data_IF_882497340898
#
_entry.id   IF_882497340898
#
_cell.length_a   1.000
_cell.length_b   1.000
_cell.length_c   1.000
_cell.angle_alpha   90.00
_cell.angle_beta   90.00
_cell.angle_gamma   90.00
#
_symmetry.space_group_name_H-M   'P 1'
#
loop_
_entity.id
_entity.type
_entity.pdbx_description
1 polymer ?
#
# COMPACT_ATOMS: atom_id res chain seq x y z
N UNK A 1 11.43 17.00 26.75
CA UNK A 1 10.93 15.99 26.75
C UNK A 1 11.76 14.65 26.95
N UNK A 2 11.46 13.57 28.05
CA UNK A 2 12.84 13.01 27.95
C UNK A 2 12.30 11.84 27.08
N UNK A 3 13.58 11.33 26.38
CA UNK A 3 13.47 10.20 25.58
C UNK A 3 13.11 8.98 26.08
N UNK A 4 12.27 8.01 25.32
CA UNK A 4 11.63 7.12 26.02
C UNK A 4 12.74 5.70 24.89
N UNK A 5 13.62 6.00 26.33
CA UNK A 5 15.01 4.91 26.06
C UNK A 5 14.64 3.53 25.70
N UNK A 6 13.73 2.86 25.90
CA UNK A 6 13.32 1.47 25.77
C UNK A 6 12.65 1.34 24.46
N UNK A 7 11.88 2.13 23.83
CA UNK A 7 11.39 2.53 22.46
C UNK A 7 12.88 2.62 21.82
N UNK A 8 13.74 3.80 22.22
CA UNK A 8 15.02 3.60 21.07
C UNK A 8 15.54 2.63 21.09
N UNK A 9 16.01 1.79 21.90
CA UNK A 9 16.72 0.73 22.33
C UNK A 9 16.43 -0.57 21.51
N UNK A 10 14.79 -0.66 21.27
CA UNK A 10 14.19 -1.78 20.21
C UNK A 10 14.31 -1.57 19.10
N UNK A 11 14.44 -0.34 18.60
CA UNK A 11 14.54 0.51 17.25
C UNK A 11 16.00 0.35 16.96
N UNK A 12 17.24 0.61 18.02
CA UNK A 12 18.52 0.22 17.36
C UNK A 12 18.47 -1.53 17.37
N UNK A 13 17.87 -2.29 17.94
CA UNK A 13 17.92 -3.26 17.81
C UNK A 13 17.55 -4.27 16.59
N UNK A 14 16.51 -3.34 16.11
CA UNK A 14 15.46 -3.55 14.44
C UNK A 14 16.63 -2.97 13.55
N UNK A 15 17.60 -2.07 13.63
CA UNK A 15 18.50 -1.42 13.02
C UNK A 15 19.86 -2.50 12.76
N UNK A 16 19.98 -3.12 14.05
CA UNK A 16 20.88 -4.16 13.88
C UNK A 16 20.82 -5.36 13.44
N UNK A 17 19.71 -5.97 13.24
CA UNK A 17 18.79 -7.17 12.76
C UNK A 17 18.78 -6.65 11.07
N UNK A 18 18.50 -5.70 10.47
CA UNK A 18 18.19 -5.24 9.17
C UNK A 18 19.87 -5.45 8.72
N UNK A 19 21.04 -5.03 9.15
CA UNK A 19 22.44 -5.20 9.08
C UNK A 19 22.53 -6.20 8.70
N UNK A 20 22.20 -7.02 9.52
CA UNK A 20 22.93 -8.06 9.79
C UNK A 20 22.01 -9.44 9.02
N UNK A 21 20.91 -9.30 8.80
CA UNK A 21 20.03 -10.34 8.19
C UNK A 21 19.89 -10.18 6.34
N UNK A 22 19.73 -11.28 5.85
CA UNK A 22 19.57 -11.20 4.67
C UNK A 22 18.35 -11.39 4.65
N UNK A 23 17.53 -10.45 4.26
CA UNK A 23 16.12 -10.06 3.75
C UNK A 23 15.85 -10.89 2.16
N UNK A 24 14.26 -11.44 2.43
CA UNK A 24 14.39 -13.18 1.27
C UNK A 24 12.80 -12.71 1.01
N UNK A 25 11.86 -11.97 1.92
CA UNK A 25 10.98 -11.43 1.80
C UNK A 25 10.79 -10.39 0.16
N UNK A 26 10.35 -11.11 -0.80
CA UNK A 26 10.21 -10.20 -1.97
C UNK A 26 9.17 -9.09 -2.13
N UNK A 27 8.48 -8.56 -1.17
CA UNK A 27 7.57 -7.78 -1.16
C UNK A 27 8.58 -6.62 -0.18
N UNK A 28 9.62 -6.73 0.75
CA UNK A 28 9.81 -5.87 1.54
C UNK A 28 10.97 -5.18 0.54
N UNK A 29 11.37 -3.49 0.99
CA UNK A 29 12.44 -2.85 0.17
C UNK A 29 12.80 -1.43 1.46
N UNK A 30 14.01 -1.83 1.29
CA UNK A 30 14.97 -0.77 2.26
C UNK A 30 14.73 0.59 1.63
N UNK A 31 13.86 1.20 2.22
CA UNK A 31 13.62 2.87 2.36
C UNK A 31 15.20 3.70 1.99
N UNK A 32 14.69 4.89 1.40
CA UNK A 32 15.76 5.87 1.46
C UNK A 32 15.76 6.74 2.90
N UNK A 33 16.59 7.17 3.12
CA UNK A 33 16.80 7.92 4.29
C UNK A 33 16.16 9.21 4.41
N UNK A 34 15.76 9.85 3.04
CA UNK A 34 14.82 11.08 2.87
C UNK A 34 13.23 10.48 3.10
N UNK A 35 12.99 9.12 2.51
CA UNK A 35 11.86 8.78 2.75
C UNK A 35 11.85 8.85 4.63
N UNK A 36 12.27 7.68 5.47
CA UNK A 36 12.41 7.99 6.62
C UNK A 36 12.34 9.57 7.41
N UNK A 37 13.18 9.95 6.80
CA UNK A 37 13.18 11.72 7.34
C UNK A 37 11.83 12.03 7.25
N UNK A 38 11.48 12.49 5.85
CA UNK A 38 9.77 12.49 5.79
C UNK A 38 8.97 12.87 6.92
N UNK A 39 8.64 11.08 7.16
CA UNK A 39 8.03 10.18 7.76
C UNK A 39 7.75 10.63 9.13
N UNK A 40 9.03 10.96 9.70
CA UNK A 40 8.89 11.57 11.67
C UNK A 40 9.02 13.09 11.09
N UNK A 41 8.12 13.88 10.29
CA UNK A 41 8.17 15.50 10.01
C UNK A 41 6.53 16.31 10.70
N UNK A 42 6.79 17.12 10.94
CA UNK A 42 5.83 17.84 11.28
C UNK A 42 3.98 17.78 10.40
N UNK A 43 4.14 17.58 9.11
CA UNK A 43 2.55 17.42 8.64
C UNK A 43 2.17 16.23 9.12
N UNK A 44 2.88 15.27 10.37
CA UNK A 44 2.21 14.24 11.35
C UNK A 44 1.54 15.09 12.04
N UNK A 45 1.21 16.17 12.48
CA UNK A 45 0.64 16.62 13.39
C UNK A 45 -0.72 17.23 12.63
N UNK A 46 -0.76 17.24 11.48
CA UNK A 46 -2.10 18.04 10.82
C UNK A 46 -3.07 17.07 10.14
N UNK A 47 -4.43 17.57 10.60
CA UNK A 47 -5.32 17.05 10.02
C UNK A 47 -5.86 17.53 9.35
N UNK A 48 -6.08 16.84 8.00
CA UNK A 48 -6.25 17.43 6.27
C UNK A 48 -7.24 16.05 5.44
N UNK A 49 -8.19 16.10 6.26
CA UNK A 49 -9.26 15.47 5.65
C UNK A 49 -9.96 16.16 3.89
N UNK A 50 -10.31 15.67 3.54
CA UNK A 50 -10.31 15.61 2.36
C UNK A 50 -9.22 15.90 1.23
N UNK A 51 -8.83 16.86 -0.04
CA UNK A 51 -8.32 16.62 -0.75
C UNK A 51 -7.82 17.92 -1.08
N UNK A 52 -6.26 18.44 -1.99
CA UNK A 52 -5.59 19.85 -2.15
C UNK A 52 -7.10 20.84 -2.82
N UNK A 53 -7.00 22.02 -2.21
CA UNK A 53 -8.46 22.83 -2.21
C UNK A 53 -9.47 22.25 -1.60
N UNK A 54 -9.67 21.24 -1.52
CA UNK A 54 -10.90 20.77 -1.05
C UNK A 54 -11.17 19.68 0.59
N UNK A 55 -10.32 20.74 1.45
CA UNK A 55 -10.52 20.17 2.82
C UNK A 55 -11.52 20.84 3.83
N UNK A 56 -11.75 19.41 4.15
CA UNK A 56 -13.00 20.04 5.56
C UNK A 56 -12.12 21.07 6.66
N UNK A 57 -10.85 21.33 7.13
CA UNK A 57 -10.29 22.25 7.86
C UNK A 57 -9.42 23.15 7.47
N UNK A 58 -9.40 24.11 8.21
CA UNK A 58 -8.61 25.24 7.74
C UNK A 58 -6.58 25.06 7.81
N UNK A 59 -5.69 25.68 7.09
CA UNK A 59 -4.20 25.64 7.68
C UNK A 59 -3.43 24.28 7.25
N UNK A 60 -4.14 23.96 5.45
CA UNK A 60 -4.14 23.20 4.91
C UNK A 60 -3.03 23.00 3.77
N UNK A 61 -2.86 24.43 3.32
CA UNK A 61 -2.24 25.08 2.19
C UNK A 61 -1.17 24.54 1.80
N UNK A 62 0.02 24.27 2.93
CA UNK A 62 1.28 23.45 2.93
C UNK A 62 0.93 22.15 2.34
N UNK A 63 0.14 21.28 3.29
CA UNK A 63 -0.12 20.33 2.95
C UNK A 63 -0.34 19.57 1.94
N UNK A 64 -1.42 20.84 0.85
CA UNK A 64 -2.09 20.52 -0.41
C UNK A 64 -1.10 20.47 -1.09
N UNK A 65 0.08 21.21 -0.88
CA UNK A 65 1.27 21.44 -2.37
C UNK A 65 2.15 20.33 -2.18
N UNK A 66 2.45 19.81 -0.58
CA UNK A 66 3.07 18.36 -0.32
C UNK A 66 2.35 17.18 -1.47
N UNK A 67 1.19 17.50 -0.91
CA UNK A 67 0.24 16.01 -1.46
C UNK A 67 0.00 16.55 -3.35
N UNK A 68 0.14 17.61 -3.94
CA UNK A 68 0.32 17.77 -5.54
C UNK A 68 1.53 17.83 -5.66
N UNK A 69 2.64 17.80 -5.18
CA UNK A 69 3.39 17.40 -5.56
C UNK A 69 4.12 15.75 -5.80
N UNK A 70 3.31 15.19 -4.31
CA UNK A 70 3.32 13.82 -4.98
C UNK A 70 2.58 13.06 -5.57
N UNK A 71 1.44 13.56 -5.98
CA UNK A 71 0.36 13.38 -6.93
C UNK A 71 1.10 13.39 -8.75
N UNK A 72 1.85 14.58 -8.64
CA UNK A 72 2.53 14.62 -10.22
C UNK A 72 3.63 14.12 -10.16
N UNK A 73 4.07 13.44 -9.43
CA UNK A 73 5.23 12.63 -9.21
C UNK A 73 5.29 11.44 -9.88
N UNK A 74 4.05 11.06 -8.60
CA UNK A 74 3.04 9.98 -9.58
C UNK A 74 3.14 9.54 -10.78
N UNK A 75 2.04 10.83 -11.09
CA UNK A 75 1.62 10.18 -12.36
C UNK A 75 2.79 10.14 -13.52
N UNK A 76 4.08 10.95 -13.16
CA UNK A 76 5.17 11.25 -14.13
C UNK A 76 5.89 9.60 -13.79
N UNK A 77 6.16 9.26 -12.96
CA UNK A 77 6.55 7.91 -12.97
C UNK A 77 5.63 6.94 -13.54
N UNK A 78 4.25 6.70 -13.58
CA UNK A 78 3.28 5.80 -13.92
C UNK A 78 2.76 6.15 -15.50
N UNK A 79 3.21 7.55 -15.89
CA UNK A 79 3.01 8.28 -17.43
C UNK A 79 1.39 8.38 -17.24
N UNK A 80 0.53 8.52 -16.27
CA UNK A 80 -0.88 8.19 -16.36
C UNK A 80 -1.45 9.65 -15.82
N UNK A 81 -2.71 10.21 -15.93
CA UNK A 81 -3.43 11.63 -16.16
C UNK A 81 -3.92 11.30 -14.76
N UNK A 82 -3.96 10.52 -13.38
CA UNK A 82 -4.86 10.66 -12.32
C UNK A 82 -3.90 9.96 -11.49
N UNK A 83 -3.90 10.66 -10.51
CA UNK A 83 -3.10 9.75 -9.26
C UNK A 83 -3.63 10.08 -7.79
N UNK A 84 -3.69 9.38 -6.91
CA UNK A 84 -4.17 9.19 -5.48
C UNK A 84 -3.15 8.56 -4.80
N UNK A 85 -2.70 9.48 -3.57
CA UNK A 85 -1.86 9.23 -2.87
C UNK A 85 -1.69 9.34 -1.41
N UNK A 86 -3.31 9.34 -1.34
CA UNK A 86 -3.51 9.19 0.14
C UNK A 86 -3.71 7.96 0.69
N UNK A 87 -4.11 6.62 0.03
CA UNK A 87 -3.84 5.47 0.80
C UNK A 87 -2.46 4.87 1.51
N UNK A 88 -2.80 4.62 3.30
CA UNK A 88 -2.11 4.35 3.55
C UNK A 88 -1.04 2.94 3.49
N UNK A 89 -1.60 1.66 2.61
CA UNK A 89 -0.97 1.26 2.15
C UNK A 89 -1.78 0.50 1.05
N UNK A 90 -0.81 -0.35 -0.01
CA UNK A 90 -1.25 -1.73 -0.96
C UNK A 90 -2.51 -1.87 -0.49
N UNK A 91 -2.95 -2.49 0.87
CA UNK A 91 -3.93 -3.38 1.13
C UNK A 91 -5.80 -2.18 0.55
N UNK A 92 -5.38 -0.86 1.41
CA UNK A 92 -6.49 0.38 1.05
C UNK A 92 -6.49 0.84 0.19
N UNK A 93 -5.51 0.65 -1.00
CA UNK A 93 -5.13 1.16 -2.51
C UNK A 93 -6.38 0.41 -3.20
N UNK A 94 -5.83 -1.27 -2.86
CA UNK A 94 -7.13 -2.45 -3.76
C UNK A 94 -8.25 -2.57 -3.15
N UNK A 95 -8.56 -2.21 -1.86
CA UNK A 95 -9.94 -2.10 -1.31
C UNK A 95 -10.58 -0.95 -1.87
N UNK A 96 -9.79 0.38 -2.24
CA UNK A 96 -10.51 1.28 -2.95
C UNK A 96 -11.20 1.08 -4.18
N UNK A 97 -10.29 0.35 -5.15
CA UNK A 97 -10.11 0.04 -6.56
C UNK A 97 -11.52 -1.05 -6.28
N UNK A 98 -11.49 -1.92 -5.67
CA UNK A 98 -12.69 -3.17 -5.56
C UNK A 98 -14.19 -1.93 -5.37
N UNK A 99 -14.02 -1.26 -4.40
CA UNK A 99 -15.23 -0.76 -4.03
C UNK A 99 -15.75 0.70 -5.25
N UNK A 100 -14.84 1.10 -6.06
CA UNK A 100 -15.35 2.09 -7.36
C UNK A 100 -15.59 1.26 -8.19
N UNK A 101 -15.12 -0.26 -8.25
CA UNK A 101 -15.13 -1.13 -9.88
C UNK A 101 -16.24 -2.43 -9.79
N UNK A 102 -16.51 -2.52 -8.39
CA UNK A 102 -17.78 -4.13 -7.83
C UNK A 102 -18.51 -3.93 -6.82
N UNK A 103 -19.59 -4.52 -6.72
CA UNK A 103 -20.28 -4.60 -5.40
C UNK A 103 -20.07 -5.31 -5.01
N UNK A 104 -20.63 -5.55 -3.68
CA UNK A 104 -20.44 -7.08 -2.83
C UNK A 104 -21.42 -8.22 -3.28
N UNK A 105 -20.28 -9.52 -3.47
CA UNK A 105 -20.95 -10.75 -4.30
C UNK A 105 -20.97 -10.25 -5.53
N UNK A 106 -20.24 -9.38 -6.08
CA UNK A 106 -20.09 -10.21 -7.76
C UNK A 106 -18.65 -10.97 -7.72
N UNK A 107 -18.33 -11.25 -8.74
CA UNK A 107 -17.23 -12.44 -9.09
C UNK A 107 -16.09 -11.96 -9.47
N UNK A 108 -14.68 -12.37 -9.54
CA UNK A 108 -13.15 -11.49 -9.91
C UNK A 108 -12.36 -12.62 -9.47
N UNK A 109 -11.53 -12.84 -10.59
CA UNK A 109 -10.35 -13.79 -10.93
C UNK A 109 -9.18 -12.75 -9.85
N UNK A 110 -8.48 -13.66 -9.22
CA UNK A 110 -7.19 -13.69 -8.73
C UNK A 110 -6.44 -14.61 -8.79
N UNK A 111 -4.97 -14.12 -8.40
CA UNK A 111 -4.24 -15.51 -8.68
C UNK A 111 -4.04 -16.20 -7.25
N UNK A 112 -3.42 -17.22 -7.22
CA UNK A 112 -4.11 -18.28 -5.76
C UNK A 112 -2.78 -17.67 -5.27
N UNK A 113 -2.70 -17.67 -3.97
CA UNK A 113 -2.26 -17.17 -2.69
C UNK A 113 -1.00 -18.40 -2.62
N UNK A 114 -1.03 -19.55 -2.74
CA UNK A 114 -0.14 -20.61 -2.65
C UNK A 114 1.11 -20.36 -4.06
N UNK A 115 0.69 -19.39 -4.93
CA UNK A 115 1.37 -19.81 -6.05
C UNK A 115 1.92 -17.54 -6.21
N UNK A 116 1.84 -17.26 -5.29
CA UNK A 116 2.32 -15.62 -5.34
C UNK A 116 1.42 -14.79 -5.42
N UNK A 117 -0.36 -15.04 -5.21
CA UNK A 117 -1.38 -14.17 -5.85
C UNK A 117 -1.26 -12.84 -3.61
N UNK A 118 -2.02 -11.81 -3.83
CA UNK A 118 -1.72 -10.95 -2.63
C UNK A 118 -3.06 -11.59 -1.90
N UNK A 119 -2.74 -10.84 -0.68
CA UNK A 119 -3.82 -11.53 0.29
C UNK A 119 -5.22 -10.85 0.10
N UNK A 120 -5.27 -9.88 -0.72
CA UNK A 120 -6.11 -8.55 -1.29
C UNK A 120 -7.21 -9.14 -2.36
N UNK A 121 -6.25 -10.11 -3.03
CA UNK A 121 -7.01 -10.54 -3.99
C UNK A 121 -7.66 -12.19 -3.88
N UNK A 122 -8.78 -12.00 -2.87
CA UNK A 122 -9.50 -13.07 -2.59
C UNK A 122 -9.30 -14.32 -1.54
N UNK A 123 -8.43 -13.39 -0.47
CA UNK A 123 -8.35 -14.67 0.38
C UNK A 123 -9.37 -14.82 1.43
N UNK A 124 -9.83 -15.99 1.92
CA UNK A 124 -10.97 -15.92 2.96
C UNK A 124 -10.74 -15.03 4.32
N UNK A 125 -9.31 -14.84 4.61
CA UNK A 125 -8.90 -14.13 5.50
C UNK A 125 -9.17 -12.42 5.74
N UNK A 126 -9.21 -12.19 4.10
CA UNK A 126 -8.77 -10.68 3.57
C UNK A 126 -10.63 -10.00 3.22
N UNK A 127 -10.64 -8.50 3.78
CA UNK A 127 -12.28 -8.19 2.98
C UNK A 127 -12.40 -7.99 1.83
N UNK A 128 -11.05 -8.90 0.52
CA UNK A 128 -12.18 -9.27 -0.59
C UNK A 128 -12.56 -10.43 -0.80
N UNK A 129 -12.10 -11.53 0.10
CA UNK A 129 -12.72 -12.76 0.14
C UNK A 129 -13.88 -12.78 0.85
N UNK A 130 -14.23 -12.13 1.86
CA UNK A 130 -15.28 -11.99 2.68
C UNK A 130 -16.37 -11.02 1.97
N UNK A 131 -16.15 -10.28 1.33
CA UNK A 131 -17.11 -9.17 0.39
C UNK A 131 -17.50 -9.65 -0.87
N UNK A 132 -16.50 -10.33 -1.82
CA UNK A 132 -16.50 -10.40 -2.97
C UNK A 132 -16.51 -12.45 -3.61
N UNK A 133 -16.98 -12.88 -4.45
CA UNK A 133 -16.97 -14.03 -4.65
C UNK A 133 -15.42 -13.94 -5.47
N UNK A 134 -14.14 -14.38 -4.80
CA UNK A 134 -13.21 -14.35 -5.36
C UNK A 134 -12.94 -16.00 -6.05
N UNK A 135 -12.75 -15.97 -7.11
CA UNK A 135 -11.84 -17.42 -8.05
C UNK A 135 -10.83 -17.15 -8.09
N UNK A 136 -9.94 -18.32 -8.40
CA UNK A 136 -7.83 -18.54 -8.34
C UNK A 136 -7.96 -18.74 -9.31
N UNK A 137 -6.77 -18.65 -9.79
CA UNK A 137 -6.40 -19.12 -11.65
C UNK A 137 -4.66 -19.59 -10.45
N UNK A 138 -4.46 -20.00 -11.04
CA UNK A 138 -2.64 -20.71 -10.84
C UNK A 138 -1.52 -20.52 -11.81
N UNK A 139 -0.33 -21.31 -11.32
CA UNK A 139 0.72 -21.60 -12.61
C UNK A 139 0.93 -23.02 -13.32
N UNK A 140 1.43 -23.05 -14.30
CA UNK A 140 1.90 -23.98 -14.86
C UNK A 140 3.31 -24.66 -14.50
N UNK A 141 3.60 -26.35 -14.00
CA UNK A 141 4.79 -26.29 -13.97
C UNK A 141 5.68 -25.52 -14.57
N UNK A 142 5.70 -24.44 -15.25
CA UNK A 142 7.31 -23.92 -15.83
C UNK A 142 6.75 -22.64 -15.46
N UNK A 143 6.07 -21.95 -14.55
CA UNK A 143 5.91 -20.94 -13.63
C UNK A 143 4.98 -19.83 -14.44
N UNK A 144 3.97 -19.85 -15.42
CA UNK A 144 3.46 -19.11 -16.18
C UNK A 144 2.19 -19.41 -16.36
N UNK A 145 1.28 -18.31 -16.08
CA UNK A 145 -0.29 -18.12 -15.94
C UNK A 145 -0.84 -19.46 -16.76
N UNK A 146 -1.73 -19.98 -16.00
CA UNK A 146 -2.32 -21.57 -16.37
C UNK A 146 -3.90 -20.69 -17.20
N UNK A 147 -3.49 -20.61 -18.24
CA UNK A 147 -4.61 -19.84 -18.86
C UNK A 147 -5.79 -20.89 -19.47
N UNK A 148 -5.52 -21.71 -19.13
CA UNK A 148 -6.65 -23.17 -19.24
C UNK A 148 -7.51 -23.26 -18.15
N UNK A 149 -6.89 -23.15 -16.94
CA UNK A 149 -7.60 -22.89 -15.62
C UNK A 149 -8.58 -21.53 -15.53
N UNK A 150 -8.03 -20.85 -16.32
CA UNK A 150 -8.64 -19.49 -16.56
C UNK A 150 -9.88 -18.74 -17.60
N UNK A 151 -9.88 -19.84 -18.36
CA UNK A 151 -11.06 -19.60 -19.11
C UNK A 151 -12.46 -20.71 -18.46
#
# INVERSE_FOLDING_TARGET
>A
MQKDTVLFELINKEISRQRNGIELIASENFTSLQVLQAMGTVPTNKYAEGYPGKRYYGGCEIVDEIETLAIERLKKIFNCSWANVQPHSGAQANGAVFLAVMKPGEKFLGLDLSMGGHLTHGSPANFSGKTYHALHYGVTKEGIVDYEQLE
#
